data_IF_136834860665
#
_entry.id   IF_136834860665
#
_cell.length_a   1.000
_cell.length_b   1.000
_cell.length_c   1.000
_cell.angle_alpha   90.00
_cell.angle_beta   90.00
_cell.angle_gamma   90.00
#
_symmetry.space_group_name_H-M   'P 1'
#
loop_
_entity.id
_entity.type
_entity.pdbx_description
1 polymer ?
#
# COMPACT_ATOMS: atom_id res chain seq x y z
N UNK A 1 14.49 35.78 -33.26
CA UNK A 1 14.23 34.86 -34.31
C UNK A 1 14.61 33.43 -33.10
N UNK A 2 13.26 32.43 -33.20
CA UNK A 2 13.90 31.59 -32.31
C UNK A 2 14.51 29.91 -33.16
N UNK A 3 16.00 29.87 -33.02
CA UNK A 3 16.37 29.11 -33.88
C UNK A 3 16.60 28.17 -32.96
N UNK A 4 15.70 27.18 -31.93
CA UNK A 4 16.18 25.55 -31.46
C UNK A 4 16.28 25.04 -32.66
N UNK A 5 16.77 23.73 -32.51
CA UNK A 5 16.94 22.79 -33.17
C UNK A 5 16.04 22.01 -33.07
N UNK A 6 15.36 21.81 -32.49
CA UNK A 6 14.36 20.64 -31.66
C UNK A 6 12.87 21.22 -32.11
N UNK A 7 12.25 20.35 -32.48
CA UNK A 7 10.71 21.01 -32.91
C UNK A 7 10.24 19.74 -31.54
N UNK A 8 9.24 20.69 -31.19
CA UNK A 8 8.33 19.69 -29.89
C UNK A 8 7.47 19.30 -30.95
N UNK A 9 6.61 17.96 -30.30
CA UNK A 9 5.35 17.70 -30.65
C UNK A 9 5.31 17.12 -31.83
N UNK A 10 6.54 16.22 -32.13
CA UNK A 10 6.89 15.57 -33.39
C UNK A 10 7.55 14.11 -33.65
N UNK A 11 7.81 13.51 -32.52
CA UNK A 11 7.85 12.46 -32.97
C UNK A 11 8.00 11.59 -32.60
N UNK A 12 6.32 11.01 -32.23
CA UNK A 12 5.44 10.07 -32.34
C UNK A 12 4.35 11.00 -32.15
N UNK A 13 2.91 9.86 -32.07
CA UNK A 13 1.40 10.34 -32.44
C UNK A 13 1.18 9.80 -30.60
N UNK A 14 0.46 11.28 -29.76
CA UNK A 14 -0.35 10.69 -28.90
C UNK A 14 -1.67 9.78 -28.73
N UNK A 15 -2.46 9.15 -29.97
CA UNK A 15 -3.11 8.63 -30.31
C UNK A 15 -2.45 6.96 -30.14
N UNK A 16 -1.29 6.80 -30.06
CA UNK A 16 -0.60 5.33 -30.35
C UNK A 16 -0.54 5.42 -28.95
N UNK A 17 0.57 6.04 -28.61
CA UNK A 17 0.71 6.25 -27.29
C UNK A 17 -1.01 6.10 -26.02
N UNK A 18 -1.68 6.97 -26.52
CA UNK A 18 -2.68 6.47 -25.52
C UNK A 18 -3.64 5.26 -25.97
N UNK A 19 -3.26 4.38 -26.87
CA UNK A 19 -3.77 3.11 -27.25
C UNK A 19 -3.15 2.09 -26.68
N UNK A 20 -1.53 2.28 -26.61
CA UNK A 20 -0.89 1.41 -25.93
C UNK A 20 -0.97 1.59 -24.57
N UNK A 21 -1.37 2.48 -23.94
CA UNK A 21 -2.13 2.64 -22.41
C UNK A 21 -3.06 2.06 -22.10
N UNK A 22 -3.89 2.15 -23.12
CA UNK A 22 -5.18 1.04 -22.81
C UNK A 22 -4.79 -0.67 -22.90
N UNK A 23 -4.09 -0.78 -23.84
CA UNK A 23 -3.39 -2.27 -23.70
C UNK A 23 -2.62 -2.92 -22.54
N UNK A 24 -1.90 -1.37 -22.04
CA UNK A 24 -1.41 -2.18 -20.79
C UNK A 24 -2.06 -1.97 -19.16
N UNK A 25 -3.24 -1.90 -19.71
CA UNK A 25 -4.30 -1.70 -18.75
C UNK A 25 -4.36 -3.24 -18.12
N UNK A 26 -4.45 -3.95 -18.68
CA UNK A 26 -4.75 -5.59 -18.61
C UNK A 26 -3.39 -6.02 -17.75
N UNK A 27 -1.79 -5.75 -18.43
CA UNK A 27 -0.59 -5.97 -17.74
C UNK A 27 -0.71 -5.75 -16.00
N UNK A 28 -1.31 -4.08 -16.08
CA UNK A 28 -1.33 -3.20 -14.36
C UNK A 28 -2.18 -4.09 -13.52
N UNK A 29 -3.67 -4.76 -14.24
CA UNK A 29 -4.70 -5.15 -13.48
C UNK A 29 -4.08 -6.59 -13.36
N UNK A 30 -3.56 -6.92 -14.21
CA UNK A 30 -2.99 -8.42 -13.98
C UNK A 30 -1.71 -8.63 -13.08
N UNK A 31 -0.94 -7.54 -12.95
CA UNK A 31 -0.33 -7.73 -11.95
C UNK A 31 -0.54 -7.13 -10.72
N UNK A 32 -1.75 -6.66 -10.06
CA UNK A 32 -2.26 -6.71 -8.61
C UNK A 32 -2.24 -8.69 -8.26
N UNK A 33 -1.71 -8.61 -6.62
CA UNK A 33 -1.80 -10.02 -6.64
C UNK A 33 -3.40 -10.60 -6.11
N UNK A 34 -3.51 -11.46 -6.07
CA UNK A 34 -4.93 -12.14 -6.12
C UNK A 34 -5.29 -11.65 -4.25
N UNK A 35 -4.61 -11.41 -3.41
CA UNK A 35 -5.42 -11.11 -2.13
C UNK A 35 -5.48 -9.62 -2.42
N UNK A 36 -4.86 -8.69 -3.23
CA UNK A 36 -5.41 -7.53 -3.21
C UNK A 36 -6.51 -7.09 -4.04
N UNK A 37 -6.86 -8.48 -4.79
CA UNK A 37 -8.19 -8.42 -5.54
C UNK A 37 -9.29 -8.88 -4.90
N UNK A 38 -9.32 -9.63 -3.63
CA UNK A 38 -9.97 -10.05 -2.31
C UNK A 38 -10.47 -9.15 -1.16
N UNK A 39 -9.56 -8.34 -1.15
CA UNK A 39 -9.50 -7.40 0.15
C UNK A 39 -10.42 -6.27 0.02
N UNK A 40 -10.23 -5.89 -1.38
CA UNK A 40 -10.53 -4.44 -2.30
C UNK A 40 -11.91 -4.26 -3.24
N UNK A 41 -12.51 -3.28 -3.06
CA UNK A 41 -13.69 -3.10 -3.86
C UNK A 41 -13.37 -3.22 -5.26
N UNK A 42 -14.02 -3.43 -6.52
CA UNK A 42 -14.10 -2.82 -8.23
C UNK A 42 -13.26 -1.72 -7.95
N UNK A 43 -14.47 -0.76 -7.26
CA UNK A 43 -14.02 0.63 -7.34
C UNK A 43 -13.16 1.41 -6.76
N UNK A 44 -12.40 0.67 -5.49
CA UNK A 44 -10.77 1.05 -5.04
C UNK A 44 -9.87 0.63 -6.12
N UNK A 45 -10.05 -0.75 -6.27
CA UNK A 45 -9.06 -0.69 -7.85
C UNK A 45 -8.73 -0.65 -8.76
N UNK A 46 -10.32 -0.29 -9.22
CA UNK A 46 -10.31 1.20 -10.87
C UNK A 46 -9.58 2.31 -10.16
N UNK A 47 -9.90 2.54 -9.08
CA UNK A 47 -9.34 3.99 -8.45
C UNK A 47 -8.13 4.02 -8.07
N UNK A 48 -7.42 2.75 -7.71
CA UNK A 48 -5.58 2.39 -7.69
C UNK A 48 -5.21 2.46 -8.97
N UNK A 49 -5.65 1.62 -10.17
CA UNK A 49 -5.04 1.63 -11.06
C UNK A 49 -4.91 2.83 -11.66
N UNK A 50 -6.02 3.56 -11.84
CA UNK A 50 -6.49 4.69 -12.98
C UNK A 50 -5.56 5.93 -12.32
N UNK A 51 -5.28 5.94 -10.73
CA UNK A 51 -4.43 6.97 -10.43
C UNK A 51 -3.02 6.58 -11.14
N UNK A 52 -2.79 5.36 -11.01
CA UNK A 52 -1.59 5.53 -11.48
C UNK A 52 -1.29 5.67 -13.02
N UNK A 53 -1.96 5.50 -13.64
CA UNK A 53 -2.25 5.53 -15.57
C UNK A 53 -2.47 6.47 -16.16
N UNK A 54 -2.84 7.58 -14.71
CA UNK A 54 -3.42 9.31 -15.43
C UNK A 54 -2.45 9.74 -16.08
N UNK A 55 -2.62 10.48 -17.05
CA UNK A 55 -1.73 11.25 -17.50
C UNK A 55 -1.36 12.61 -17.38
N UNK A 56 -0.76 12.93 -16.83
CA UNK A 56 -0.78 15.10 -16.16
C UNK A 56 -0.41 15.57 -17.62
N UNK A 57 -1.48 16.07 -17.64
CA UNK A 57 -1.21 17.56 -19.15
C UNK A 57 -0.15 18.11 -18.51
N UNK A 58 0.26 18.73 -20.00
CA UNK A 58 1.67 19.60 -19.84
C UNK A 58 0.89 21.25 -19.31
N UNK A 59 1.41 22.31 -18.31
CA UNK A 59 1.14 23.10 -18.24
C UNK A 59 2.49 24.19 -17.90
N UNK A 60 2.42 25.37 -19.03
CA UNK A 60 3.57 26.53 -18.46
C UNK A 60 3.29 27.66 -17.90
N UNK A 61 4.30 27.69 -16.84
CA UNK A 61 4.07 28.88 -16.24
C UNK A 61 4.86 30.46 -16.72
N UNK A 62 3.61 31.02 -17.44
CA UNK A 62 4.10 32.10 -18.53
C UNK A 62 4.33 33.40 -17.37
N UNK A 63 3.98 33.63 -16.29
CA UNK A 63 4.38 34.53 -15.20
C UNK A 63 5.51 34.24 -14.78
N UNK A 64 6.06 33.07 -14.64
CA UNK A 64 7.66 32.79 -14.34
C UNK A 64 8.91 32.21 -15.38
N UNK A 65 8.46 33.31 -16.74
CA UNK A 65 9.27 33.31 -17.72
C UNK A 65 10.39 34.27 -17.59
N UNK A 66 11.54 33.95 -17.85
CA UNK A 66 12.83 34.80 -17.92
C UNK A 66 13.54 34.59 -19.12
N UNK A 67 14.02 35.74 -19.69
CA UNK A 67 15.12 35.58 -20.26
C UNK A 67 16.82 35.87 -19.50
N UNK A 68 17.59 34.87 -20.62
CA UNK A 68 18.98 34.94 -20.11
C UNK A 68 19.61 36.65 -20.66
N UNK A 69 20.48 37.10 -19.88
CA UNK A 69 21.26 38.19 -20.39
C UNK A 69 21.98 37.64 -21.67
N UNK A 70 21.36 39.11 -22.85
CA UNK A 70 21.48 39.16 -23.88
C UNK A 70 23.23 38.98 -24.37
N UNK A 71 23.96 38.25 -25.35
CA UNK A 71 25.23 38.13 -25.67
C UNK A 71 25.41 38.07 -27.01
N UNK A 72 26.31 39.10 -27.25
CA UNK A 72 27.02 39.26 -28.63
C UNK A 72 27.81 37.72 -28.73
N UNK A 73 26.75 37.33 -30.38
CA UNK A 73 27.67 35.99 -30.91
C UNK A 73 27.94 36.35 -32.29
N UNK A 74 28.51 35.10 -33.15
CA UNK A 74 28.53 35.44 -33.86
C UNK A 74 28.04 33.73 -35.24
N UNK A 75 27.14 33.98 -35.79
CA UNK A 75 26.51 32.76 -36.89
C UNK A 75 26.84 32.94 -37.98
N UNK A 76 27.03 32.06 -38.67
CA UNK A 76 27.04 31.20 -40.04
C UNK A 76 25.70 30.94 -40.31
N UNK A 77 25.73 31.60 -41.76
CA UNK A 77 24.44 31.92 -42.65
C UNK A 77 25.00 31.58 -44.05
N UNK A 78 23.95 31.04 -44.66
CA UNK A 78 24.27 31.02 -46.17
C UNK A 78 23.33 32.20 -47.18
N UNK A 79 24.46 33.23 -48.01
CA UNK A 79 23.50 34.44 -48.39
C UNK A 79 22.70 33.72 -49.35
N UNK A 80 22.02 34.46 -50.07
CA UNK A 80 20.87 34.24 -51.12
C UNK A 80 22.10 33.22 -52.44
N UNK A 81 23.12 34.02 -52.63
CA UNK A 81 24.27 32.90 -53.21
C UNK A 81 24.93 31.40 -53.06
N UNK A 82 24.44 31.50 -51.91
CA UNK A 82 24.95 30.35 -51.44
C UNK A 82 26.13 30.26 -50.71
N UNK A 83 26.73 31.50 -50.56
CA UNK A 83 28.55 31.89 -49.80
C UNK A 83 27.71 31.83 -48.36
N UNK A 84 28.79 31.20 -47.08
CA UNK A 84 28.79 31.31 -46.14
C UNK A 84 29.11 32.59 -45.66
N UNK A 85 28.44 33.11 -44.37
CA UNK A 85 28.53 34.59 -44.21
C UNK A 85 28.79 34.71 -42.92
N UNK A 86 29.70 35.01 -41.61
CA UNK A 86 29.41 35.34 -40.33
C UNK A 86 28.39 36.47 -40.32
N UNK A 87 27.85 36.73 -39.84
CA UNK A 87 27.29 37.93 -39.44
C UNK A 87 27.24 37.84 -37.55
N UNK A 88 27.07 39.41 -37.20
CA UNK A 88 27.07 39.19 -35.95
C UNK A 88 25.85 39.49 -35.17
N UNK A 89 25.02 38.57 -34.21
CA UNK A 89 23.94 38.41 -33.65
C UNK A 89 24.22 38.69 -32.52
N UNK A 90 23.05 39.27 -31.42
CA UNK A 90 22.48 38.68 -30.23
C UNK A 90 21.64 37.94 -29.58
N UNK A 91 22.37 36.48 -28.95
CA UNK A 91 21.63 35.14 -28.42
C UNK A 91 21.04 35.93 -27.04
N UNK A 92 19.87 35.69 -26.72
CA UNK A 92 19.54 35.27 -25.59
C UNK A 92 18.43 34.09 -25.36
N UNK A 93 18.56 33.34 -24.62
CA UNK A 93 17.46 32.49 -23.99
C UNK A 93 16.44 32.85 -23.39
N UNK A 94 15.09 32.18 -23.63
CA UNK A 94 13.79 32.40 -23.06
C UNK A 94 13.59 30.95 -22.25
N UNK A 95 12.96 30.95 -20.83
CA UNK A 95 13.32 29.71 -20.26
C UNK A 95 12.07 29.94 -19.27
N UNK A 96 11.13 29.32 -19.55
CA UNK A 96 9.60 28.94 -18.79
C UNK A 96 9.57 27.71 -17.75
N UNK A 97 8.96 27.45 -16.98
CA UNK A 97 8.95 26.34 -15.93
C UNK A 97 7.35 25.98 -16.55
N UNK A 98 7.53 24.42 -16.32
CA UNK A 98 6.45 23.73 -16.60
C UNK A 98 6.04 22.32 -15.51
N UNK A 99 4.87 22.18 -15.67
CA UNK A 99 4.32 20.72 -14.67
C UNK A 99 3.77 20.22 -15.94
N UNK A 100 3.22 18.45 -15.62
CA UNK A 100 2.75 17.46 -16.52
C UNK A 100 4.13 16.72 -16.90
N UNK A 101 3.71 15.43 -17.33
CA UNK A 101 4.49 14.72 -17.86
C UNK A 101 5.44 15.03 -19.55
N UNK A 102 6.77 14.79 -18.88
CA UNK A 102 7.85 15.67 -20.02
C UNK A 102 7.59 14.65 -21.38
N UNK A 103 7.23 13.37 -21.77
CA UNK A 103 6.88 13.08 -22.44
C UNK A 103 5.84 13.88 -23.49
N UNK A 104 5.53 14.30 -23.12
CA UNK A 104 3.97 14.57 -23.79
C UNK A 104 4.83 16.10 -24.70
N UNK A 105 5.88 16.58 -24.64
CA UNK A 105 6.65 17.25 -25.58
C UNK A 105 7.16 16.54 -27.05
N UNK A 106 7.18 15.30 -26.81
CA UNK A 106 7.44 14.39 -27.94
C UNK A 106 6.11 14.20 -28.97
N UNK A 107 5.11 13.89 -28.43
CA UNK A 107 4.07 13.70 -28.93
C UNK A 107 2.86 14.50 -29.76
N UNK A 108 3.06 14.22 -30.77
CA UNK A 108 1.93 14.50 -31.47
C UNK A 108 0.03 14.61 -31.39
N UNK A 109 -0.56 15.63 -31.05
CA UNK A 109 -2.00 15.70 -31.07
C UNK A 109 -2.67 15.11 -32.25
N UNK A 110 -3.93 14.46 -32.02
CA UNK A 110 -5.00 14.12 -32.77
C UNK A 110 -5.03 15.49 -34.45
N UNK A 111 -5.46 16.83 -33.60
CA UNK A 111 -4.80 18.37 -33.83
C UNK A 111 -3.77 18.26 -34.27
N UNK A 112 -2.86 19.34 -35.81
CA UNK A 112 -1.50 19.51 -35.62
C UNK A 112 -1.71 20.39 -36.67
N UNK A 113 -0.43 21.34 -36.66
CA UNK A 113 -0.15 22.27 -37.83
C UNK A 113 1.19 21.59 -38.43
N UNK A 114 1.39 21.48 -39.78
CA UNK A 114 2.61 21.67 -40.52
C UNK A 114 3.86 22.30 -40.47
N UNK A 115 3.62 23.62 -39.36
CA UNK A 115 4.71 24.36 -39.07
C UNK A 115 5.16 24.12 -37.13
N UNK A 116 4.88 22.86 -36.57
CA UNK A 116 4.99 22.68 -35.02
C UNK A 116 5.78 23.59 -34.27
N UNK A 117 5.73 23.80 -33.00
CA UNK A 117 6.51 25.03 -32.25
C UNK A 117 8.03 24.56 -32.14
N UNK A 118 9.16 25.23 -31.77
CA UNK A 118 10.51 24.82 -31.89
C UNK A 118 10.57 25.18 -30.13
N UNK A 119 11.38 24.72 -29.58
CA UNK A 119 11.96 24.29 -28.31
C UNK A 119 12.52 23.38 -27.90
N UNK A 120 13.53 23.52 -26.64
CA UNK A 120 14.63 22.84 -26.19
C UNK A 120 13.59 22.09 -24.49
N UNK A 121 13.86 21.17 -23.80
CA UNK A 121 13.20 20.74 -22.91
C UNK A 121 13.92 20.41 -22.09
N UNK A 122 14.11 20.11 -20.71
CA UNK A 122 14.81 19.75 -19.83
C UNK A 122 14.08 19.16 -18.41
N UNK A 123 13.63 18.00 -18.10
CA UNK A 123 12.76 17.50 -16.65
C UNK A 123 13.96 17.43 -15.99
N UNK A 124 13.54 17.97 -14.39
CA UNK A 124 13.94 18.40 -13.32
C UNK A 124 14.80 17.27 -12.94
N UNK A 125 15.62 16.75 -12.37
CA UNK A 125 16.54 15.30 -12.16
C UNK A 125 15.73 14.52 -11.10
N UNK A 126 15.11 13.45 -11.32
CA UNK A 126 14.40 12.71 -10.81
C UNK A 126 12.81 12.78 -10.34
N UNK A 127 12.14 13.94 -11.70
CA UNK A 127 11.03 13.84 -11.75
C UNK A 127 10.59 14.43 -13.09
N UNK A 128 10.18 13.14 -13.88
CA UNK A 128 9.54 13.65 -15.05
C UNK A 128 8.10 14.60 -15.40
N UNK A 129 7.42 14.98 -14.33
CA UNK A 129 6.50 15.75 -14.41
C UNK A 129 6.38 17.45 -13.79
N UNK A 130 7.82 17.92 -13.93
CA UNK A 130 8.64 18.78 -13.58
C UNK A 130 9.35 19.15 -14.76
N UNK A 131 9.77 20.39 -15.13
CA UNK A 131 10.92 20.90 -15.97
C UNK A 131 10.90 21.77 -16.21
N UNK A 132 11.94 22.45 -17.43
CA UNK A 132 12.47 23.70 -17.95
C UNK A 132 11.91 23.90 -19.56
N UNK A 133 11.24 24.60 -20.26
CA UNK A 133 10.55 24.82 -21.41
C UNK A 133 12.12 26.24 -22.25
N UNK A 134 13.02 26.09 -23.35
CA UNK A 134 13.58 26.69 -23.29
C UNK A 134 14.02 27.04 -24.61
N UNK A 135 13.86 28.65 -25.50
CA UNK A 135 13.62 28.66 -26.45
C UNK A 135 15.48 29.33 -26.63
N UNK A 136 15.98 29.29 -27.91
CA UNK A 136 17.10 30.01 -28.02
C UNK A 136 16.50 30.99 -29.45
N UNK A 137 16.95 32.16 -29.00
CA UNK A 137 16.83 32.94 -29.87
C UNK A 137 17.69 34.07 -30.59
N UNK A 138 17.89 34.58 -31.65
CA UNK A 138 18.67 34.81 -32.32
C UNK A 138 18.36 36.07 -32.89
N UNK A 139 18.65 37.25 -33.07
CA UNK A 139 18.59 38.73 -33.67
C UNK A 139 19.81 39.08 -34.67
N UNK A 140 19.46 39.99 -35.32
CA UNK A 140 21.09 41.14 -35.44
C UNK A 140 20.38 42.37 -34.74
N UNK A 141 21.66 42.92 -35.19
CA UNK A 141 21.31 44.21 -33.78
C UNK A 141 20.44 45.27 -34.56
N UNK A 142 20.09 45.22 -35.70
CA UNK A 142 18.89 45.89 -36.01
C UNK A 142 17.60 45.41 -35.93
N UNK A 143 17.41 44.08 -35.45
CA UNK A 143 16.16 43.29 -35.35
C UNK A 143 15.71 43.58 -33.76
N UNK A 144 17.46 43.28 -32.75
CA UNK A 144 16.83 43.34 -31.78
C UNK A 144 16.02 44.30 -30.94
N UNK A 145 14.84 44.76 -30.64
CA UNK A 145 13.83 45.61 -30.36
C UNK A 145 12.90 44.88 -28.85
N UNK A 146 12.40 45.86 -28.07
CA UNK A 146 11.66 44.76 -27.39
C UNK A 146 10.07 44.63 -27.95
N UNK A 147 10.27 44.94 -29.12
CA UNK A 147 8.50 44.74 -29.72
C UNK A 147 8.98 43.30 -30.76
N UNK A 148 10.19 43.36 -31.22
CA UNK A 148 10.27 42.03 -32.19
C UNK A 148 10.68 40.90 -31.05
N UNK A 149 11.41 40.94 -30.29
CA UNK A 149 11.40 40.05 -29.13
C UNK A 149 10.12 39.76 -28.89
N UNK A 150 9.52 40.84 -28.26
CA UNK A 150 7.92 40.32 -27.46
C UNK A 150 7.18 39.37 -28.43
N UNK A 151 6.81 40.20 -29.82
CA UNK A 151 5.89 39.62 -30.95
C UNK A 151 6.77 37.97 -31.25
N UNK A 152 7.86 37.62 -31.34
CA UNK A 152 8.63 36.70 -31.58
C UNK A 152 7.90 35.29 -30.57
N UNK A 153 8.32 36.06 -29.56
CA UNK A 153 7.98 34.92 -28.31
C UNK A 153 5.91 34.65 -27.63
N UNK A 154 5.29 35.22 -28.09
CA UNK A 154 3.89 35.54 -28.50
C UNK A 154 3.51 35.03 -29.60
N UNK A 155 4.13 34.78 -30.13
CA UNK A 155 3.69 34.18 -31.90
C UNK A 155 4.04 32.69 -31.34
N UNK A 156 5.64 32.03 -30.94
CA UNK A 156 5.99 30.81 -30.74
C UNK A 156 4.88 30.40 -29.30
N UNK A 157 4.82 30.80 -28.63
CA UNK A 157 4.08 30.83 -27.14
C UNK A 157 2.19 30.22 -27.17
N UNK A 158 1.96 31.21 -28.40
CA UNK A 158 0.61 30.90 -28.77
C UNK A 158 0.42 29.88 -29.82
N UNK A 159 1.25 29.38 -30.35
CA UNK A 159 1.54 28.06 -31.10
C UNK A 159 2.01 27.00 -30.20
N UNK A 160 2.26 27.30 -28.92
CA UNK A 160 2.29 26.28 -27.56
C UNK A 160 1.11 25.79 -27.04
N UNK A 161 0.47 26.84 -26.52
CA UNK A 161 -0.80 27.12 -26.01
C UNK A 161 -1.66 26.23 -26.88
N UNK A 162 -2.21 26.09 -27.98
CA UNK A 162 -2.90 25.53 -29.45
C UNK A 162 -2.40 24.15 -29.14
N UNK A 163 -1.29 23.80 -29.07
CA UNK A 163 -0.78 22.24 -28.89
C UNK A 163 -1.20 21.86 -27.45
N UNK A 164 -0.49 22.46 -26.82
CA UNK A 164 -1.06 22.48 -25.18
C UNK A 164 -2.65 22.08 -24.76
N UNK A 165 -3.70 22.63 -25.79
CA UNK A 165 -5.03 23.14 -25.81
C UNK A 165 -5.55 21.44 -26.25
N UNK A 166 -4.99 21.11 -27.55
CA UNK A 166 -5.17 20.07 -28.59
C UNK A 166 -4.91 18.72 -27.82
N UNK A 167 -3.75 18.47 -27.03
CA UNK A 167 -3.10 17.24 -26.71
C UNK A 167 -4.20 17.24 -24.85
N UNK A 168 -4.31 18.22 -24.51
CA UNK A 168 -5.44 18.50 -23.11
C UNK A 168 -6.83 18.00 -23.49
N UNK A 169 -7.30 18.06 -24.78
CA UNK A 169 -8.12 17.85 -24.93
C UNK A 169 -8.98 16.32 -25.66
N UNK A 170 -7.58 16.14 -26.25
CA UNK A 170 -6.68 14.36 -26.29
C UNK A 170 -7.30 13.51 -24.99
N UNK A 171 -6.30 13.71 -23.88
CA UNK A 171 -6.30 13.55 -22.74
C UNK A 171 -7.57 12.82 -21.77
N UNK A 172 -8.50 14.40 -22.36
CA UNK A 172 -9.57 14.37 -21.59
C UNK A 172 -10.42 13.52 -22.25
N UNK A 173 -10.50 13.52 -23.54
CA UNK A 173 -11.47 12.02 -24.59
C UNK A 173 -11.13 11.08 -24.04
N UNK A 174 -9.94 10.23 -23.89
CA UNK A 174 -9.31 9.53 -23.62
C UNK A 174 -9.83 8.53 -22.32
N UNK A 175 -9.47 9.80 -21.04
CA UNK A 175 -9.79 9.22 -19.76
C UNK A 175 -11.24 8.53 -19.62
N UNK A 176 -12.32 8.69 -19.86
CA UNK A 176 -13.67 7.77 -20.04
C UNK A 176 -13.50 6.66 -20.34
N UNK A 177 -12.42 6.37 -21.88
CA UNK A 177 -12.02 5.07 -22.37
C UNK A 177 -11.36 4.18 -21.16
N UNK A 178 -9.95 5.13 -20.43
CA UNK A 178 -9.49 4.44 -19.69
C UNK A 178 -9.70 4.42 -18.67
N UNK A 179 -11.09 4.58 -18.38
CA UNK A 179 -11.85 4.13 -16.69
C UNK A 179 -12.55 2.77 -17.06
N UNK A 180 -13.02 2.97 -18.22
CA UNK A 180 -14.18 1.97 -18.73
C UNK A 180 -13.35 0.61 -19.09
N UNK A 181 -12.46 0.18 -19.63
CA UNK A 181 -11.37 -0.68 -19.97
C UNK A 181 -10.73 -0.79 -18.51
N UNK A 182 -10.57 -0.39 -17.57
CA UNK A 182 -10.10 -0.62 -16.45
C UNK A 182 -11.34 -1.37 -15.84
N UNK A 183 -12.35 -0.65 -15.67
CA UNK A 183 -13.44 -1.53 -15.04
C UNK A 183 -13.80 -2.98 -15.87
N UNK A 184 -13.72 -2.95 -16.82
CA UNK A 184 -13.34 -4.38 -18.00
C UNK A 184 -12.60 -5.54 -17.50
N UNK A 185 -11.30 -4.88 -17.59
CA UNK A 185 -10.84 -5.81 -16.84
C UNK A 185 -11.11 -6.44 -15.48
N UNK A 186 -10.97 -5.40 -14.72
CA UNK A 186 -11.06 -5.22 -13.58
C UNK A 186 -12.39 -6.89 -13.08
N UNK A 187 -13.23 -6.17 -13.44
CA UNK A 187 -14.44 -7.31 -13.62
C UNK A 187 -13.83 -8.93 -14.17
N UNK A 188 -13.44 -8.84 -15.60
CA UNK A 188 -13.19 -9.89 -16.34
C UNK A 188 -11.77 -10.88 -14.93
N UNK A 189 -11.31 -10.10 -14.37
CA UNK A 189 -10.38 -10.90 -13.24
C UNK A 189 -10.65 -11.26 -12.35
N UNK A 190 -11.80 -10.77 -11.95
CA UNK A 190 -12.84 -10.90 -10.45
C UNK A 190 -13.55 -11.97 -11.23
N UNK A 191 -14.27 -12.09 -11.97
CA UNK A 191 -14.95 -13.34 -12.88
C UNK A 191 -14.06 -15.23 -12.50
N UNK A 192 -12.68 -14.75 -13.28
CA UNK A 192 -11.54 -15.55 -13.19
C UNK A 192 -11.55 -15.84 -11.73
N UNK A 193 -11.26 -15.10 -11.10
CA UNK A 193 -10.75 -15.44 -9.91
C UNK A 193 -12.16 -16.08 -8.75
N UNK A 194 -13.14 -16.05 -9.46
CA UNK A 194 -14.36 -16.24 -8.53
C UNK A 194 -14.77 -17.75 -9.14
N UNK A 195 -14.74 -18.32 -10.22
CA UNK A 195 -14.31 -19.32 -10.86
C UNK A 195 -13.60 -20.54 -10.10
N UNK A 196 -12.27 -19.89 -10.38
CA UNK A 196 -11.44 -20.80 -9.31
C UNK A 196 -11.79 -20.79 -7.99
N UNK A 197 -12.16 -19.74 -7.31
CA UNK A 197 -12.51 -20.25 -5.65
C UNK A 197 -13.81 -21.60 -5.60
N UNK A 198 -14.60 -21.25 -6.77
CA UNK A 198 -16.29 -22.01 -7.52
C UNK A 198 -15.04 -23.73 -7.52
N UNK A 199 -14.79 -23.96 -8.25
CA UNK A 199 -13.90 -24.64 -8.69
C UNK A 199 -13.61 -25.92 -7.73
N UNK A 200 -12.28 -25.39 -6.54
CA UNK A 200 -11.80 -25.36 -5.44
C UNK A 200 -12.72 -26.12 -4.26
N UNK A 201 -13.85 -25.11 -4.45
CA UNK A 201 -14.55 -25.67 -3.40
C UNK A 201 -15.87 -27.19 -3.40
N UNK A 202 -15.95 -27.35 -5.29
CA UNK A 202 -16.17 -28.02 -5.73
C UNK A 202 -14.97 -29.30 -5.62
N UNK A 203 -13.85 -29.02 -6.22
CA UNK A 203 -12.67 -30.44 -5.69
C UNK A 203 -12.50 -31.20 -4.23
N UNK A 204 -13.18 -32.15 -3.84
CA UNK A 204 -12.84 -32.46 -2.12
C UNK A 204 -11.37 -33.17 -2.44
N UNK A 205 -10.77 -32.42 -2.93
CA UNK A 205 -9.06 -32.72 -2.87
C UNK A 205 -8.12 -31.98 -2.84
N UNK A 206 -7.11 -32.59 -1.58
CA UNK A 206 -6.76 -31.15 -0.86
C UNK A 206 -5.61 -30.63 -1.99
N UNK A 207 -5.64 -29.51 -1.77
CA UNK A 207 -4.85 -28.34 -2.57
C UNK A 207 -3.04 -28.22 -2.16
N UNK A 208 -2.22 -28.85 -3.21
CA UNK A 208 -0.69 -28.61 -2.42
C UNK A 208 -0.64 -27.07 -3.12
N UNK A 209 -0.30 -26.44 -1.90
CA UNK A 209 0.09 -24.98 -2.27
C UNK A 209 1.59 -25.11 -2.34
N UNK A 210 1.89 -24.10 -3.75
CA UNK A 210 3.57 -24.37 -4.06
C UNK A 210 4.37 -23.79 -2.80
N UNK A 211 5.61 -24.49 -2.46
CA UNK A 211 6.53 -24.23 -1.50
C UNK A 211 6.78 -22.88 -1.73
N UNK A 212 6.77 -22.25 -0.79
CA UNK A 212 7.94 -20.86 -0.49
C UNK A 212 7.06 -19.40 -0.95
N UNK A 213 5.71 -19.61 -0.50
CA UNK A 213 4.79 -18.25 -0.53
C UNK A 213 4.13 -18.37 0.59
N UNK A 214 4.33 -16.99 1.66
CA UNK A 214 3.82 -16.80 2.89
C UNK A 214 2.02 -16.25 2.15
N UNK A 215 1.41 -17.60 2.37
CA UNK A 215 0.09 -17.11 2.55
C UNK A 215 -0.68 -16.46 3.75
N UNK A 216 -0.33 -15.19 3.90
CA UNK A 216 -0.95 -14.24 4.92
C UNK A 216 -2.72 -14.09 4.04
N UNK A 217 -3.29 -14.68 3.58
CA UNK A 217 -4.58 -13.81 3.25
C UNK A 217 -5.03 -12.82 4.64
N UNK A 218 -4.90 -11.50 4.50
CA UNK A 218 -5.61 -10.58 4.99
C UNK A 218 -7.30 -10.34 4.36
N UNK A 219 -7.79 -10.74 5.65
CA UNK A 219 -8.75 -11.11 5.57
C UNK A 219 -9.99 -10.28 5.90
N UNK A 220 -10.59 -9.51 5.06
CA UNK A 220 -11.70 -8.45 5.37
C UNK A 220 -13.03 -9.13 6.37
N UNK A 221 -12.64 -8.27 7.51
CA UNK A 221 -13.67 -8.88 8.58
C UNK A 221 -15.02 -9.34 8.37
N UNK A 222 -15.86 -10.11 7.90
CA UNK A 222 -17.14 -10.57 7.83
C UNK A 222 -17.74 -10.45 8.46
N UNK A 223 -18.41 -9.37 9.06
CA UNK A 223 -19.58 -9.47 10.32
C UNK A 223 -20.47 -10.59 9.68
N UNK A 224 -20.45 -11.84 9.61
CA UNK A 224 -21.65 -12.79 9.93
C UNK A 224 -22.69 -12.11 11.22
N UNK A 225 -23.38 -11.39 11.52
CA UNK A 225 -24.00 -10.98 12.38
C UNK A 225 -25.66 -12.18 12.50
N UNK A 226 -25.18 -13.36 13.64
CA UNK A 226 -25.67 -14.46 13.58
C UNK A 226 -26.69 -13.79 15.12
N UNK A 227 -28.09 -13.84 13.99
CA UNK A 227 -28.81 -13.37 15.25
C UNK A 227 -29.59 -14.71 15.74
N UNK A 228 -29.54 -14.78 16.59
CA UNK A 228 -29.93 -16.32 17.05
C UNK A 228 -31.64 -16.59 17.03
N UNK A 229 -32.11 -17.86 16.93
CA UNK A 229 -33.17 -17.73 16.79
C UNK A 229 -33.77 -17.52 18.46
N UNK A 230 -35.21 -17.10 18.32
CA UNK A 230 -35.65 -16.08 19.72
C UNK A 230 -35.84 -17.14 20.85
N UNK A 231 -35.02 -17.55 21.70
CA UNK A 231 -35.62 -17.79 22.81
C UNK A 231 -35.63 -17.03 24.02
N UNK A 232 -36.56 -16.55 24.32
CA UNK A 232 -37.60 -15.93 25.33
C UNK A 232 -35.98 -15.74 26.33
N UNK A 233 -35.49 -14.52 26.39
CA UNK A 233 -34.98 -14.18 27.55
C UNK A 233 -34.46 -12.48 27.70
N UNK A 234 -35.24 -11.45 28.25
CA UNK A 234 -34.60 -10.19 28.10
C UNK A 234 -32.83 -9.80 28.38
N UNK A 235 -32.49 -10.10 27.26
CA UNK A 235 -31.05 -9.30 27.10
C UNK A 235 -30.88 -8.42 25.81
N UNK A 236 -29.73 -7.71 26.32
CA UNK A 236 -29.45 -6.57 24.83
C UNK A 236 -28.75 -7.52 24.04
N UNK A 237 -28.65 -7.22 22.39
CA UNK A 237 -27.71 -8.08 21.54
C UNK A 237 -26.44 -8.37 21.86
N UNK A 238 -26.03 -9.37 21.93
CA UNK A 238 -24.67 -9.95 22.03
C UNK A 238 -23.66 -9.37 21.06
N UNK A 239 -22.88 -8.70 21.56
CA UNK A 239 -21.36 -8.43 20.80
C UNK A 239 -20.03 -9.12 21.14
N UNK A 240 -20.06 -10.13 19.86
CA UNK A 240 -18.65 -11.12 20.22
C UNK A 240 -18.09 -10.86 18.56
N UNK A 241 -16.97 -11.43 18.52
CA UNK A 241 -15.97 -11.51 17.34
C UNK A 241 -15.78 -12.63 17.36
N UNK A 242 -16.50 -13.16 15.91
CA UNK A 242 -16.77 -14.22 15.38
C UNK A 242 -15.70 -14.97 15.03
N UNK A 243 -16.23 -16.86 15.31
CA UNK A 243 -15.02 -17.58 15.54
C UNK A 243 -13.99 -17.40 14.56
N UNK A 244 -14.56 -17.23 12.77
CA UNK A 244 -13.74 -16.86 11.99
C UNK A 244 -12.51 -15.87 12.00
N UNK A 245 -13.02 -14.39 12.95
CA UNK A 245 -12.27 -13.40 12.81
C UNK A 245 -11.06 -14.28 14.05
N UNK A 246 -11.37 -14.52 15.14
CA UNK A 246 -10.68 -14.85 16.08
C UNK A 246 -9.77 -16.04 15.63
N UNK A 247 -9.90 -17.00 14.93
CA UNK A 247 -9.03 -18.15 13.75
C UNK A 247 -8.00 -17.09 13.19
N UNK A 248 -8.40 -16.08 13.00
CA UNK A 248 -7.33 -15.24 12.03
C UNK A 248 -6.51 -14.61 12.79
N UNK A 249 -7.16 -14.23 13.89
CA UNK A 249 -6.07 -13.24 15.16
C UNK A 249 -5.38 -14.55 15.74
N UNK A 250 -5.61 -15.75 15.99
CA UNK A 250 -4.63 -16.65 16.47
C UNK A 250 -3.26 -16.92 14.87
N UNK A 251 -3.81 -17.18 14.00
CA UNK A 251 -3.12 -17.47 12.36
C UNK A 251 -2.43 -16.46 12.84
N UNK A 252 -2.41 -14.63 12.59
CA UNK A 252 -1.44 -13.94 12.79
C UNK A 252 -0.37 -13.62 13.87
N UNK A 253 -0.89 -14.32 14.86
CA UNK A 253 -0.19 -13.89 16.48
C UNK A 253 0.39 -15.39 16.13
N UNK A 254 0.05 -16.36 15.61
CA UNK A 254 1.16 -17.77 14.99
C UNK A 254 2.05 -17.32 13.66
N UNK A 255 1.84 -16.35 13.24
CA UNK A 255 3.15 -15.86 12.03
C UNK A 255 3.80 -15.11 12.38
N UNK A 256 3.44 -14.13 13.08
CA UNK A 256 4.86 -13.45 14.35
C UNK A 256 5.58 -13.92 15.24
N UNK A 257 5.03 -15.08 15.86
CA UNK A 257 5.77 -15.54 16.49
C UNK A 257 6.63 -16.47 15.34
N UNK A 258 6.02 -17.39 14.43
CA UNK A 258 7.30 -17.64 13.60
C UNK A 258 8.26 -17.20 13.41
N UNK A 259 8.37 -15.54 12.89
CA UNK A 259 8.81 -14.55 12.68
C UNK A 259 10.22 -14.31 13.24
N UNK A 260 9.46 -14.87 15.11
CA UNK A 260 10.36 -14.35 16.13
C UNK A 260 11.43 -15.99 16.07
N UNK A 261 10.85 -16.96 16.02
CA UNK A 261 11.60 -18.32 15.77
C UNK A 261 12.27 -18.21 15.02
N UNK A 262 12.37 -17.92 13.94
CA UNK A 262 13.21 -17.91 12.28
C UNK A 262 14.36 -16.95 12.55
N UNK A 263 14.08 -15.90 13.07
CA UNK A 263 15.48 -14.70 13.16
C UNK A 263 15.37 -14.32 14.78
N UNK A 264 15.42 -15.39 15.81
CA UNK A 264 15.85 -14.94 17.33
C UNK A 264 16.72 -13.62 17.54
N UNK A 265 17.36 -13.49 17.12
CA UNK A 265 18.40 -12.71 17.25
C UNK A 265 18.56 -11.18 17.60
N UNK A 266 17.90 -10.25 16.68
CA UNK A 266 16.77 -9.34 16.84
C UNK A 266 15.80 -9.21 18.02
N UNK A 267 15.45 -10.47 18.41
CA UNK A 267 14.09 -10.14 19.01
C UNK A 267 14.50 -10.40 20.50
N UNK A 268 15.38 -11.58 20.67
CA UNK A 268 16.00 -11.75 22.20
C UNK A 268 16.22 -10.30 23.04
N UNK A 269 16.74 -9.45 22.48
CA UNK A 269 17.37 -8.38 23.15
C UNK A 269 15.80 -7.72 23.64
N UNK A 270 14.60 -7.69 22.82
CA UNK A 270 13.47 -7.09 23.80
C UNK A 270 13.11 -7.39 25.06
N UNK A 271 12.37 -6.54 25.60
CA UNK A 271 11.49 -7.12 26.79
C UNK A 271 10.45 -7.39 26.35
N UNK A 272 9.78 -7.95 27.78
CA UNK A 272 8.24 -8.10 27.26
C UNK A 272 6.95 -7.35 26.80
N UNK A 273 7.58 -6.15 27.27
CA UNK A 273 6.69 -5.02 26.76
C UNK A 273 7.00 -4.43 25.13
N UNK A 274 8.17 -4.59 24.60
CA UNK A 274 8.68 -4.02 23.64
C UNK A 274 8.37 -5.34 22.28
N UNK A 275 8.36 -7.02 22.89
CA UNK A 275 7.96 -8.00 22.23
C UNK A 275 6.26 -7.73 21.46
N UNK A 276 5.62 -7.24 22.49
CA UNK A 276 4.23 -6.91 22.80
C UNK A 276 3.77 -5.87 22.11
N UNK A 277 4.29 -5.00 21.91
CA UNK A 277 4.72 -3.64 20.63
C UNK A 277 4.35 -3.87 19.19
N UNK A 278 5.84 -5.23 19.03
CA UNK A 278 6.05 -5.75 17.96
C UNK A 278 4.80 -6.48 17.24
N UNK A 279 4.56 -7.01 18.34
CA UNK A 279 3.37 -7.95 17.80
C UNK A 279 1.98 -7.13 18.07
N UNK A 280 1.92 -6.36 18.16
CA UNK A 280 0.60 -5.22 18.38
C UNK A 280 0.77 -4.06 17.35
N UNK A 281 1.84 -3.71 16.91
CA UNK A 281 2.13 -3.33 15.74
C UNK A 281 1.49 -4.50 14.07
N UNK A 282 1.60 -5.19 14.51
CA UNK A 282 1.59 -6.26 13.03
C UNK A 282 0.41 -6.57 13.11
N UNK A 283 -0.79 -6.93 14.48
CA UNK A 283 -2.08 -7.40 14.58
C UNK A 283 -2.63 -6.09 13.92
N UNK A 284 -2.33 -4.30 14.67
CA UNK A 284 -2.74 -2.96 14.14
C UNK A 284 -2.65 -3.32 12.43
N UNK A 285 -1.51 -3.45 11.39
CA UNK A 285 -1.24 -3.16 10.30
C UNK A 285 -1.89 -4.20 9.53
N UNK A 286 -2.40 -5.30 10.19
CA UNK A 286 -3.35 -6.39 9.57
C UNK A 286 -5.23 -5.80 9.67
N UNK A 287 -4.85 -5.23 10.51
CA UNK A 287 -6.74 -4.82 10.84
C UNK A 287 -7.04 -3.34 10.27
N UNK A 288 -6.33 -2.37 10.64
CA UNK A 288 -5.83 -0.93 10.14
C UNK A 288 -6.78 -0.71 8.84
N UNK A 289 -7.21 -1.67 7.95
CA UNK A 289 -7.75 -0.98 6.66
C UNK A 289 -9.10 -0.94 6.75
N UNK A 290 -10.03 -0.65 8.12
CA UNK A 290 -11.59 -0.67 8.46
C UNK A 290 -11.73 -0.05 9.23
N UNK A 291 -12.30 1.10 8.87
CA UNK A 291 -12.60 2.77 9.47
C UNK A 291 -14.17 2.09 10.22
N UNK A 292 -13.48 1.83 11.47
CA UNK A 292 -14.68 1.85 12.29
C UNK A 292 -14.36 1.82 13.80
N UNK A 293 -13.24 2.13 14.64
CA UNK A 293 -13.04 2.39 15.69
C UNK A 293 -12.46 1.04 17.03
N UNK A 294 -12.17 0.16 15.96
CA UNK A 294 -11.62 -1.16 16.58
C UNK A 294 -10.49 -1.39 16.01
N UNK A 295 -9.39 -0.97 17.15
CA UNK A 295 -7.81 -1.22 17.07
C UNK A 295 -7.40 -1.74 18.06
N UNK A 296 -6.10 -2.49 18.14
CA UNK A 296 -5.82 -3.23 19.37
C UNK A 296 -4.90 -2.32 20.15
N UNK A 297 -5.65 -2.06 21.37
CA UNK A 297 -5.03 -1.14 22.53
C UNK A 297 -4.72 -1.86 23.54
N UNK A 298 -3.66 -0.85 24.35
CA UNK A 298 -3.06 -1.73 25.50
C UNK A 298 -3.76 -1.16 26.39
N UNK A 299 -4.52 -2.14 27.40
CA UNK A 299 -5.68 -1.97 28.56
C UNK A 299 -4.86 -2.14 29.50
N UNK A 300 -3.91 -2.96 30.10
CA UNK A 300 -2.53 -3.08 31.24
C UNK A 300 -1.23 -2.87 30.60
N UNK A 301 0.19 -3.19 31.49
CA UNK A 301 1.00 -2.82 30.33
C UNK A 301 1.23 -3.51 29.64
N UNK A 302 1.30 -5.03 29.59
CA UNK A 302 1.42 -6.22 28.78
C UNK A 302 0.38 -7.22 28.02
N UNK A 303 -0.91 -6.64 27.78
CA UNK A 303 -2.32 -6.90 27.54
C UNK A 303 -2.26 -6.10 25.72
N UNK A 304 -2.85 -6.47 24.98
CA UNK A 304 -3.13 -5.94 23.92
C UNK A 304 -5.02 -6.55 23.72
N UNK A 305 -5.86 -5.75 23.53
CA UNK A 305 -7.18 -5.64 23.47
C UNK A 305 -7.82 -5.06 22.52
N UNK A 306 -8.79 -6.01 21.93
CA UNK A 306 -9.92 -5.12 21.50
C UNK A 306 -11.07 -4.88 21.59
N UNK A 307 -11.81 -3.31 21.65
CA UNK A 307 -12.84 -3.14 22.56
C UNK A 307 -13.85 -2.64 21.54
N UNK A 308 -15.10 -3.20 21.88
CA UNK A 308 -16.17 -2.13 21.27
C UNK A 308 -17.25 -1.76 22.31
N UNK A 309 -17.39 -0.63 22.21
CA UNK A 309 -18.48 0.33 22.75
C UNK A 309 -18.34 -0.32 23.97
N UNK A 310 -16.95 0.14 24.58
CA UNK A 310 -16.18 0.54 26.17
C UNK A 310 -16.32 -0.76 26.68
N UNK A 311 -16.08 -2.28 26.00
CA UNK A 311 -16.10 -3.70 26.19
C UNK A 311 -15.29 -4.06 25.18
N UNK A 312 -14.14 -5.10 26.46
CA UNK A 312 -13.23 -6.16 25.58
C UNK A 312 -14.10 -7.07 24.98
N UNK A 313 -13.77 -7.23 23.63
CA UNK A 313 -14.21 -8.27 22.95
C UNK A 313 -13.10 -9.38 22.64
N UNK A 314 -11.59 -9.21 22.37
CA UNK A 314 -10.43 -10.23 22.36
C UNK A 314 -9.46 -9.09 23.69
N UNK A 315 -9.00 -10.52 24.51
CA UNK A 315 -7.45 -9.93 25.33
C UNK A 315 -6.55 -10.79 25.23
N UNK A 316 -5.31 -10.41 24.47
CA UNK A 316 -3.77 -11.50 24.85
C UNK A 316 -3.65 -10.84 26.10
N UNK A 317 -2.45 -11.32 26.47
CA UNK A 317 -1.37 -11.31 27.96
C UNK A 317 -0.07 -11.67 27.19
N UNK A 318 0.54 -11.21 26.89
CA UNK A 318 1.96 -11.52 26.75
C UNK A 318 2.74 -11.09 27.88
N UNK A 319 3.92 -12.70 27.98
CA UNK A 319 4.49 -12.99 29.03
C UNK A 319 6.05 -13.57 28.48
N UNK A 320 7.08 -13.46 29.36
CA UNK A 320 7.93 -13.24 29.16
C UNK A 320 8.52 -15.01 30.56
N UNK A 321 8.60 -16.54 29.62
CA UNK A 321 8.99 -17.33 30.73
C UNK A 321 10.07 -17.29 31.40
N UNK A 322 9.71 -17.40 33.22
CA UNK A 322 10.36 -17.15 34.27
C UNK A 322 9.96 -18.08 34.99
N UNK A 323 9.36 -19.10 34.58
CA UNK A 323 9.41 -20.47 35.24
C UNK A 323 7.37 -20.49 35.61
N UNK A 324 7.22 -21.49 36.50
CA UNK A 324 5.55 -22.05 37.02
C UNK A 324 4.57 -20.82 37.19
N UNK A 325 5.23 -19.86 38.02
CA UNK A 325 4.56 -18.98 39.21
C UNK A 325 4.16 -17.58 38.18
N UNK A 326 4.62 -17.22 37.11
CA UNK A 326 4.32 -16.83 36.58
C UNK A 326 3.98 -17.12 35.69
N UNK A 327 3.47 -18.17 35.15
CA UNK A 327 2.65 -18.59 34.09
C UNK A 327 1.11 -18.57 34.77
N UNK A 328 0.99 -18.70 35.49
CA UNK A 328 -0.56 -18.52 36.88
C UNK A 328 -0.57 -17.44 36.81
N UNK A 329 0.31 -16.36 37.44
CA UNK A 329 0.08 -14.74 37.51
C UNK A 329 -0.84 -15.01 35.68
N UNK A 330 -0.13 -14.77 35.05
CA UNK A 330 -0.51 -14.59 33.80
C UNK A 330 -1.90 -15.07 33.26
N UNK A 331 -2.15 -15.85 33.86
CA UNK A 331 -3.70 -16.72 33.76
C UNK A 331 -4.53 -15.70 34.48
N UNK A 332 -3.86 -15.54 35.60
CA UNK A 332 -5.30 -14.87 36.60
C UNK A 332 -5.34 -13.19 36.22
N UNK A 333 -4.27 -12.70 35.69
CA UNK A 333 -4.92 -11.74 34.74
C UNK A 333 -5.40 -11.44 33.83
N UNK A 334 -5.41 -12.24 32.61
CA UNK A 334 -5.71 -12.36 31.61
C UNK A 334 -7.44 -12.53 31.94
N UNK A 335 -7.49 -13.37 33.04
CA UNK A 335 -9.72 -13.63 33.22
C UNK A 335 -9.72 -12.77 34.26
N UNK A 336 -8.65 -12.21 34.77
CA UNK A 336 -9.29 -10.58 35.44
C UNK A 336 -9.47 -9.69 35.20
N UNK A 337 -8.86 -9.62 33.17
CA UNK A 337 -9.60 -8.04 32.18
C UNK A 337 -11.20 -8.77 32.20
N UNK A 338 -11.60 -10.01 32.07
CA UNK A 338 -12.69 -10.26 31.17
C UNK A 338 -13.88 -9.74 31.90
N UNK A 339 -14.72 -9.21 30.96
CA UNK A 339 -15.98 -8.54 31.67
C UNK A 339 -17.48 -8.83 30.98
N UNK A 340 -17.33 -10.27 30.08
CA UNK A 340 -18.00 -10.45 29.46
C UNK A 340 -18.13 -12.26 28.78
N UNK A 341 -19.57 -12.76 28.97
CA UNK A 341 -19.80 -14.10 28.54
C UNK A 341 -19.28 -15.16 27.60
N UNK A 342 -18.45 -13.90 26.73
CA UNK A 342 -17.77 -14.65 25.80
C UNK A 342 -16.91 -14.05 24.98
N UNK A 343 -15.52 -13.72 25.87
CA UNK A 343 -14.60 -13.48 25.11
C UNK A 343 -14.10 -14.22 25.01
N UNK A 344 -13.09 -13.79 23.75
CA UNK A 344 -11.81 -14.61 23.30
C UNK A 344 -10.59 -14.13 23.84
N UNK A 345 -9.64 -15.26 24.17
CA UNK A 345 -8.31 -14.93 24.53
C UNK A 345 -6.97 -15.87 24.37
N UNK A 346 -5.95 -14.85 24.62
CA UNK A 346 -4.98 -15.59 24.30
C UNK A 346 -3.78 -15.38 25.50
N UNK A 347 -2.88 -16.52 25.12
CA UNK A 347 -1.80 -16.48 26.66
C UNK A 347 -0.51 -16.33 25.69
N UNK A 348 0.23 -15.32 25.66
CA UNK A 348 1.60 -15.67 24.37
C UNK A 348 2.59 -15.68 25.14
N UNK A 349 3.35 -16.49 25.42
CA UNK A 349 4.55 -16.92 26.10
C UNK A 349 6.19 -16.96 25.03
N UNK A 350 6.86 -15.78 25.53
CA UNK A 350 8.25 -16.09 24.99
C UNK A 350 9.24 -16.49 25.54
N UNK A 351 10.21 -17.10 25.08
CA UNK A 351 10.95 -18.01 26.18
C UNK A 351 12.56 -17.45 25.31
N UNK A 352 13.38 -16.73 26.06
CA UNK A 352 14.74 -16.24 25.35
C UNK A 352 15.73 -16.41 26.67
N UNK A 353 15.37 -17.44 27.48
CA UNK A 353 16.78 -17.66 28.39
C UNK A 353 16.42 -18.66 28.78
N UNK A 354 16.03 -19.98 28.48
CA UNK A 354 15.88 -21.28 28.94
C UNK A 354 15.90 -21.97 27.81
N UNK A 355 17.28 -22.63 27.86
CA UNK A 355 17.79 -24.15 27.07
C UNK A 355 16.72 -24.75 27.07
N UNK A 356 16.47 -25.73 25.82
CA UNK A 356 15.67 -26.76 26.06
C UNK A 356 14.37 -26.80 25.62
N UNK A 357 13.70 -25.84 24.70
CA UNK A 357 12.67 -25.57 24.46
C UNK A 357 11.30 -26.79 24.70
N UNK A 358 11.85 -27.70 24.36
CA UNK A 358 10.80 -29.17 24.42
C UNK A 358 10.38 -29.56 25.68
N UNK A 359 11.42 -29.02 26.94
CA UNK A 359 11.40 -29.31 27.97
C UNK A 359 9.67 -28.27 28.60
N UNK A 360 9.81 -27.24 27.99
CA UNK A 360 8.93 -26.19 28.76
C UNK A 360 7.70 -26.38 27.98
N UNK A 361 7.67 -27.07 26.95
CA UNK A 361 6.31 -27.26 26.07
C UNK A 361 5.63 -28.58 27.10
N UNK A 362 6.49 -29.81 27.77
CA UNK A 362 5.86 -30.22 28.18
C UNK A 362 5.21 -29.53 29.48
N UNK A 363 6.20 -29.00 30.32
CA UNK A 363 5.74 -27.98 31.66
C UNK A 363 4.43 -27.34 31.20
N UNK A 364 4.00 -26.57 30.55
CA UNK A 364 3.49 -25.54 29.98
C UNK A 364 1.97 -26.08 30.16
N UNK A 365 1.49 -27.49 30.10
CA UNK A 365 -0.01 -27.76 30.03
C UNK A 365 0.35 -28.25 31.86
N UNK A 366 1.07 -29.12 32.18
CA UNK A 366 1.05 -29.48 33.60
C UNK A 366 1.10 -28.24 34.58
N UNK A 367 1.27 -27.09 34.50
CA UNK A 367 1.32 -26.10 34.93
C UNK A 367 0.33 -25.15 35.06
N UNK A 368 -0.42 -25.24 33.83
CA UNK A 368 -1.99 -24.63 33.55
C UNK A 368 -3.15 -24.97 34.23
N UNK A 369 -2.36 -26.98 34.46
CA UNK A 369 -3.88 -27.78 35.04
C UNK A 369 -3.81 -27.81 36.75
N UNK A 370 -3.06 -27.24 36.79
CA UNK A 370 -2.75 -26.76 38.32
C UNK A 370 -3.60 -25.52 38.62
N UNK A 371 -3.72 -24.49 38.03
CA UNK A 371 -4.77 -23.32 38.17
C UNK A 371 -6.05 -23.96 38.40
N UNK A 372 -6.56 -23.05 39.79
CA UNK A 372 -7.65 -23.20 40.83
C UNK A 372 -9.08 -23.29 39.83
N UNK A 373 -9.10 -22.63 39.11
CA UNK A 373 -9.83 -22.38 37.62
C UNK A 373 -10.05 -23.22 36.49
N UNK A 374 -9.12 -24.41 36.85
CA UNK A 374 -8.86 -24.97 35.29
C UNK A 374 -10.14 -25.99 35.30
N UNK A 375 -10.30 -26.16 34.13
CA UNK A 375 -11.79 -27.61 33.98
C UNK A 375 -11.38 -28.29 32.38
N UNK A 376 -10.61 -27.94 31.17
CA UNK A 376 -10.53 -29.49 30.48
C UNK A 376 -9.20 -28.67 29.63
N UNK A 377 -8.24 -29.76 29.27
CA UNK A 377 -7.04 -29.22 28.11
C UNK A 377 -8.20 -29.71 26.96
N UNK A 378 -7.89 -28.98 25.61
CA UNK A 378 -7.93 -29.32 24.44
C UNK A 378 -6.47 -29.69 23.64
N UNK A 379 -6.43 -30.88 23.05
CA UNK A 379 -4.85 -30.83 21.91
C UNK A 379 -5.01 -29.71 21.18
N UNK A 380 -4.03 -28.82 20.91
CA UNK A 380 -3.55 -27.77 20.04
C UNK A 380 -3.52 -28.47 19.32
N UNK A 381 -3.82 -27.94 17.68
CA UNK A 381 -3.67 -28.09 16.44
C UNK A 381 -2.03 -28.45 15.66
N UNK A 382 -1.18 -27.57 16.56
CA UNK A 382 0.11 -27.01 16.12
C UNK A 382 0.85 -27.45 17.45
N UNK A 383 2.53 -27.48 17.23
CA UNK A 383 2.84 -27.84 18.17
C UNK A 383 3.54 -26.27 19.18
N UNK A 384 3.55 -26.30 20.29
CA UNK A 384 4.01 -24.96 21.19
C UNK A 384 2.37 -24.42 21.05
N UNK A 385 1.51 -25.06 21.05
CA UNK A 385 0.20 -24.35 21.18
C UNK A 385 -0.70 -25.42 22.04
N UNK A 386 -1.39 -24.70 22.82
CA UNK A 386 -2.66 -25.81 23.87
C UNK A 386 -4.00 -24.84 23.63
N UNK A 387 -5.15 -24.91 23.35
CA UNK A 387 -6.26 -24.46 24.11
C UNK A 387 -6.80 -25.18 24.92
N UNK A 388 -7.30 -24.60 26.16
CA UNK A 388 -7.08 -24.78 27.44
C UNK A 388 -8.70 -23.61 27.97
N UNK A 389 -9.39 -24.84 28.72
CA UNK A 389 -10.85 -24.13 29.38
C UNK A 389 -10.35 -23.80 30.71
N UNK A 390 -10.71 -22.26 31.62
CA UNK A 390 -10.65 -22.07 32.58
C UNK A 390 -12.28 -21.66 33.28
N UNK A 391 -12.70 -21.86 34.35
CA UNK A 391 -13.70 -21.42 34.68
C UNK A 391 -13.58 -19.89 34.96
N UNK A 392 -14.59 -18.90 34.73
CA UNK A 392 -14.94 -17.47 34.95
C UNK A 392 -14.92 -17.04 36.99
N UNK A 393 -13.74 -16.48 37.30
CA UNK A 393 -13.73 -16.16 39.25
C UNK A 393 -15.15 -15.80 39.43
N UNK A 394 -16.04 -15.04 38.81
CA UNK A 394 -16.90 -14.32 39.16
C UNK A 394 -18.49 -15.16 39.24
N UNK A 395 -18.38 -16.20 38.03
CA UNK A 395 -19.55 -16.99 37.52
C UNK A 395 -18.75 -18.30 37.54
N UNK A 396 -18.81 -19.30 38.26
CA UNK A 396 -18.49 -20.71 38.07
C UNK A 396 -18.96 -21.59 37.32
N UNK A 397 -20.10 -21.07 36.56
CA UNK A 397 -21.03 -21.95 35.52
C UNK A 397 -20.34 -21.09 33.95
N UNK A 398 -19.95 -20.53 33.80
CA UNK A 398 -19.20 -19.91 32.93
C UNK A 398 -17.55 -20.39 32.58
N UNK A 399 -17.32 -20.60 31.75
CA UNK A 399 -16.44 -21.27 30.98
C UNK A 399 -15.57 -20.28 29.88
N UNK A 400 -14.15 -20.37 30.20
CA UNK A 400 -13.65 -19.18 28.84
C UNK A 400 -12.03 -19.92 28.49
N UNK A 401 -12.71 -19.76 27.34
CA UNK A 401 -11.09 -20.68 26.65
C UNK A 401 -9.80 -19.82 26.16
N UNK A 402 -8.76 -20.28 26.92
CA UNK A 402 -7.67 -19.44 26.56
C UNK A 402 -6.75 -20.37 25.44
N UNK A 403 -6.39 -19.59 24.44
CA UNK A 403 -5.12 -20.20 23.27
C UNK A 403 -4.01 -19.68 23.65
N UNK A 404 -2.98 -20.83 24.32
CA UNK A 404 -1.90 -20.80 24.44
C UNK A 404 -1.11 -20.61 23.62
N UNK A 405 0.10 -19.46 23.46
CA UNK A 405 1.04 -19.62 22.44
C UNK A 405 2.74 -20.07 23.49
N UNK A 406 3.73 -21.01 22.53
CA UNK A 406 4.71 -20.70 22.99
C UNK A 406 5.65 -20.31 21.97
N UNK A 407 6.62 -19.41 22.36
CA UNK A 407 7.46 -19.08 20.70
C UNK A 407 9.14 -19.24 21.93
N UNK A 408 10.23 -20.12 20.80
CA UNK A 408 11.16 -20.20 21.05
C UNK A 408 12.08 -18.74 20.74
N UNK A 409 12.62 -17.77 21.73
CA UNK A 409 13.40 -17.23 21.62
C UNK A 409 15.02 -17.20 22.01
N UNK A 410 15.49 -18.25 22.42
CA UNK A 410 16.51 -18.37 22.92
C UNK A 410 17.62 -18.34 21.78
N UNK A 411 18.68 -17.86 22.20
CA UNK A 411 20.09 -17.64 21.26
C UNK A 411 21.18 -18.29 21.96
N UNK A 412 22.00 -19.11 21.75
CA UNK A 412 23.19 -19.54 22.68
C UNK A 412 24.35 -18.32 22.43
N UNK A 413 24.57 -17.59 23.36
CA UNK A 413 25.84 -16.61 23.70
C UNK A 413 26.63 -16.89 22.58
N UNK A 414 27.00 -16.52 20.95
CA UNK A 414 28.13 -16.76 20.56
C UNK A 414 29.22 -16.21 21.65
N UNK A 415 30.07 -17.30 21.76
CA UNK A 415 31.44 -17.11 22.23
C UNK A 415 32.53 -16.08 21.32
#
# INVERSE_FOLDING_TARGET
MIVSDNLLFNQATLSDALRAQLVSVTKEVDGLSKDQFLVNSDEQIIEHVYSKMVIAPLVIYRDQMSLTEPQENRTERRDPFGDLIRLPVIRTDLTIPYTGESDLWKLQPSTFTFNPPRGDYSSQRGNDQTGTLRFKMEFTQGEYTSDAINHEVERNLKSIDDYLGWIKHDIESHNPQLKNEIRRQVAQRRERLGTIQSALKTLNIPIQTREGAPGLSQLPLQRKIIKPLPSQTNHPPEYTISNEDYENILKIIRHEGCSYERTPEPFSKHDEEELRDILMAHLNGHYHGLANGEVFRKKGKTDICIEFENRAAFVAECKLWKGDQKLLEAVNQLLGYLTWRDSKTSLIVFDKDVAGFTKIQEKIPEVLKQHPNFVRDEKGKYSGEWQMTFRFSEDPDRMVIVHVFLFNLYVTEKE
#
